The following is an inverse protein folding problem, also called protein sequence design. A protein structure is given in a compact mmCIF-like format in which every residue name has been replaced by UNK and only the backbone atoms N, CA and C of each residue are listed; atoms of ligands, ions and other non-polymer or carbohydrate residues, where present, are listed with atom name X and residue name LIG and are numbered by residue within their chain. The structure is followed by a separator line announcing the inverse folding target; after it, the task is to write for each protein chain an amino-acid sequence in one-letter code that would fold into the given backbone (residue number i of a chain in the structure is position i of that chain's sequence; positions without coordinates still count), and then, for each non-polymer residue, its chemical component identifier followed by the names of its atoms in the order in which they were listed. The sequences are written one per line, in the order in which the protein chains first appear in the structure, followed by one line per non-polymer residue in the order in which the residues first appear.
data_IF_509044026091
#
_entry.id   IF_509044026091
#
_cell.length_a   1.000
_cell.length_b   1.000
_cell.length_c   1.000
_cell.angle_alpha   90.00
_cell.angle_beta   90.00
_cell.angle_gamma   90.00
#
_symmetry.space_group_name_H-M   'P 1'
#
loop_
_entity.id
_entity.type
_entity.pdbx_description
1 polymer ?
#
# COMPACT_ATOMS: atom_id res chain seq x y z
N UNK A 1 -1.07 23.97 -0.51
CA UNK A 1 -0.69 22.32 -0.83
C UNK A 1 -0.37 21.86 0.78
N UNK A 2 -0.57 20.69 0.99
CA UNK A 2 -0.25 20.48 2.48
C UNK A 2 1.16 19.94 2.21
N UNK A 3 2.07 19.27 3.35
CA UNK A 3 3.55 19.52 3.15
C UNK A 3 3.42 18.21 4.06
N UNK A 4 4.50 17.84 3.67
CA UNK A 4 5.21 16.44 4.01
C UNK A 4 5.27 16.72 5.79
N UNK A 5 4.67 15.73 6.83
CA UNK A 5 5.18 16.05 8.33
C UNK A 5 6.51 15.36 8.91
N UNK A 6 7.85 15.89 8.35
CA UNK A 6 8.77 15.37 8.89
C UNK A 6 9.16 15.23 10.08
N UNK A 7 8.34 15.46 11.06
CA UNK A 7 8.89 14.89 12.28
C UNK A 7 8.15 13.74 12.58
N UNK A 8 6.92 13.66 12.17
CA UNK A 8 6.02 12.36 11.97
C UNK A 8 6.84 11.09 11.47
N UNK A 9 7.42 11.54 9.68
CA UNK A 9 8.28 10.49 9.35
C UNK A 9 9.78 10.17 10.12
N UNK A 10 9.99 11.09 10.46
CA UNK A 10 11.51 10.40 11.55
C UNK A 10 10.88 9.69 12.31
N UNK A 11 9.84 10.03 13.05
CA UNK A 11 9.18 9.13 14.43
C UNK A 11 8.89 7.86 13.67
N UNK A 12 8.29 7.61 12.70
CA UNK A 12 7.84 6.58 12.02
C UNK A 12 9.20 5.26 11.30
N UNK A 13 9.77 6.37 10.89
CA UNK A 13 10.92 5.40 10.07
C UNK A 13 11.79 5.14 11.48
N UNK A 14 12.35 5.68 12.48
CA UNK A 14 12.85 5.31 13.68
C UNK A 14 12.08 4.05 14.10
N UNK A 15 10.93 3.90 14.73
CA UNK A 15 10.22 2.91 15.32
C UNK A 15 9.79 1.55 14.15
N UNK A 16 9.59 1.82 13.04
CA UNK A 16 9.30 0.75 11.53
C UNK A 16 10.07 1.58 10.66
N UNK A 17 11.58 0.92 10.77
CA UNK A 17 12.43 1.26 9.48
C UNK A 17 11.80 0.77 8.08
N UNK A 18 11.58 -1.00 8.45
CA UNK A 18 10.64 -1.59 7.09
C UNK A 18 9.93 -1.01 7.07
N UNK A 19 8.69 -0.79 7.40
CA UNK A 19 7.69 -0.22 6.66
C UNK A 19 7.36 1.02 6.07
N UNK A 20 8.43 1.71 6.78
CA UNK A 20 8.50 3.34 6.59
C UNK A 20 8.90 3.27 5.05
N UNK A 21 9.98 2.61 4.66
CA UNK A 21 10.00 2.22 3.18
C UNK A 21 9.54 1.72 2.32
N UNK A 22 8.47 0.74 3.02
CA UNK A 22 7.62 -0.56 2.19
C UNK A 22 6.52 0.92 1.90
N UNK A 23 5.86 1.61 2.62
CA UNK A 23 4.81 2.07 2.72
C UNK A 23 4.93 3.01 1.34
N UNK A 24 6.35 3.84 1.05
CA UNK A 24 6.29 4.64 0.23
C UNK A 24 6.27 3.85 -1.01
N UNK A 25 7.04 2.75 -1.10
CA UNK A 25 6.87 2.31 -2.26
C UNK A 25 5.29 1.48 -2.84
N UNK A 26 4.41 1.24 -2.04
CA UNK A 26 3.60 1.03 -2.22
C UNK A 26 2.31 2.21 -2.68
N UNK A 27 2.97 3.58 -2.22
CA UNK A 27 2.01 4.63 -2.32
C UNK A 27 2.51 4.93 -3.79
N UNK A 28 3.56 4.98 -4.46
CA UNK A 28 3.73 4.67 -5.80
C UNK A 28 3.19 4.22 -6.54
N UNK A 29 3.34 2.89 -6.56
CA UNK A 29 2.31 1.69 -6.87
C UNK A 29 0.77 1.66 -7.29
N UNK A 30 0.35 2.09 -6.39
CA UNK A 30 -1.20 2.48 -5.91
C UNK A 30 -1.42 3.96 -6.80
N UNK A 31 -0.56 4.69 -6.84
CA UNK A 31 -0.68 5.73 -7.58
C UNK A 31 -0.69 5.28 -9.11
N UNK A 32 0.05 4.48 -9.61
CA UNK A 32 0.59 4.01 -11.00
C UNK A 32 -0.63 2.88 -11.33
N UNK A 33 -1.44 2.15 -10.08
CA UNK A 33 -2.41 2.06 -10.52
C UNK A 33 -3.79 2.39 -11.42
N UNK A 34 -3.77 3.49 -10.15
CA UNK A 34 -5.04 5.09 -10.80
C UNK A 34 -4.55 5.55 -11.76
N UNK A 35 -3.24 5.91 -12.52
CA UNK A 35 -2.85 6.94 -13.53
C UNK A 35 -2.85 6.21 -14.41
N UNK A 36 -3.14 4.19 -14.32
CA UNK A 36 -2.48 3.50 -15.72
C UNK A 36 -4.20 2.82 -15.76
N UNK A 37 -5.05 2.86 -15.00
CA UNK A 37 -6.45 2.21 -15.10
C UNK A 37 -7.21 2.50 -16.40
N UNK A 38 -7.46 1.06 -17.33
CA UNK A 38 -7.53 1.40 -18.47
C UNK A 38 -6.72 1.52 -20.33
N UNK A 39 -5.52 2.23 -19.53
CA UNK A 39 -4.47 2.57 -20.27
C UNK A 39 -3.90 1.49 -21.38
N UNK A 40 -3.64 1.29 -22.32
CA UNK A 40 -2.54 0.50 -22.78
C UNK A 40 -1.05 1.39 -23.26
N UNK A 41 -0.25 0.80 -23.44
CA UNK A 41 1.03 0.84 -23.74
C UNK A 41 1.37 1.44 -25.36
N UNK A 42 1.95 2.37 -25.89
CA UNK A 42 2.32 2.32 -27.16
C UNK A 42 2.70 0.88 -28.07
N UNK A 43 3.13 0.29 -27.20
CA UNK A 43 3.41 -1.07 -27.97
C UNK A 43 2.21 -2.46 -27.87
N UNK A 44 1.29 -1.89 -27.39
CA UNK A 44 -0.02 -2.33 -26.80
C UNK A 44 -0.25 -3.57 -25.78
N UNK A 45 0.90 -3.29 -24.86
CA UNK A 45 0.60 -4.01 -23.83
C UNK A 45 -0.21 -3.28 -22.34
N UNK A 46 -0.86 -3.94 -22.12
CA UNK A 46 -2.07 -3.56 -20.83
C UNK A 46 -1.12 -2.64 -20.19
N UNK A 47 -1.05 -1.28 -19.58
CA UNK A 47 -0.34 -0.89 -18.58
C UNK A 47 -0.99 -1.04 -17.21
N UNK A 48 -2.09 -1.57 -17.38
CA UNK A 48 -2.95 -2.03 -16.08
C UNK A 48 -2.70 -3.16 -15.62
N UNK A 49 -1.91 -4.13 -16.06
CA UNK A 49 -1.83 -5.34 -15.67
C UNK A 49 -0.61 -5.19 -14.75
N UNK A 50 0.06 -4.76 -15.67
CA UNK A 50 1.60 -4.33 -14.92
C UNK A 50 1.51 -3.82 -13.35
N UNK A 51 0.85 -2.32 -13.78
CA UNK A 51 0.44 -1.74 -12.63
C UNK A 51 0.04 -2.28 -11.88
N UNK A 52 -0.64 -3.42 -12.02
CA UNK A 52 -1.59 -4.48 -11.10
C UNK A 52 -0.61 -5.32 -10.18
N UNK A 53 -0.05 -5.93 -11.06
CA UNK A 53 1.51 -6.64 -10.80
C UNK A 53 2.31 -6.12 -9.82
N UNK A 54 3.04 -5.26 -9.86
CA UNK A 54 3.72 -3.72 -8.81
C UNK A 54 3.22 -3.81 -7.77
N UNK A 55 1.52 -3.43 -7.82
CA UNK A 55 1.04 -3.18 -6.36
C UNK A 55 1.02 -4.62 -5.65
N UNK A 56 0.44 -5.63 -6.30
CA UNK A 56 0.89 -6.85 -5.54
C UNK A 56 2.10 -7.48 -5.28
N UNK A 57 3.02 -6.95 -5.86
CA UNK A 57 4.58 -7.08 -5.36
C UNK A 57 5.02 -6.14 -3.82
N UNK A 58 4.29 -4.70 -4.43
CA UNK A 58 4.78 -3.88 -3.16
C UNK A 58 3.90 -4.03 -1.97
N UNK A 59 2.44 -4.64 -2.22
CA UNK A 59 1.89 -4.96 -0.47
C UNK A 59 2.21 -6.16 -0.20
N UNK A 60 2.65 -7.02 -0.92
CA UNK A 60 3.56 -8.33 -0.26
C UNK A 60 4.57 -7.87 0.40
N UNK A 61 5.47 -6.97 0.11
CA UNK A 61 7.03 -6.47 0.69
C UNK A 61 6.29 -5.42 1.81
N UNK A 62 5.10 -4.56 1.84
CA UNK A 62 5.23 -4.01 3.18
C UNK A 62 4.54 -4.93 4.18
N UNK A 63 3.33 -6.21 3.69
CA UNK A 63 3.03 -7.22 4.35
C UNK A 63 4.54 -7.61 5.34
N UNK A 64 5.36 -8.06 4.50
CA UNK A 64 6.53 -8.80 5.26
C UNK A 64 7.26 -7.70 6.26
N UNK A 65 7.67 -6.60 5.69
CA UNK A 65 8.16 -5.37 6.49
C UNK A 65 7.23 -5.26 7.70
N UNK A 66 6.04 -4.95 7.85
CA UNK A 66 4.77 -4.65 8.71
C UNK A 66 5.46 -6.06 9.97
N UNK A 67 5.24 -7.46 9.59
CA UNK A 67 5.91 -8.71 10.26
C UNK A 67 6.96 -8.68 10.90
N UNK A 68 8.37 -7.63 10.73
CA UNK A 68 9.29 -8.02 10.67
C UNK A 68 9.89 -6.77 11.69
N UNK A 69 8.90 -5.70 11.12
CA UNK A 69 9.10 -4.55 12.25
C UNK A 69 7.85 -4.42 13.79
N UNK A 70 7.24 -5.86 13.84
CA UNK A 70 6.40 -6.41 14.48
C UNK A 70 5.31 -5.27 14.89
N UNK A 71 4.72 -5.10 13.91
CA UNK A 71 3.05 -4.23 13.89
C UNK A 71 2.12 -5.22 13.30
N UNK A 72 2.17 -6.10 13.22
CA UNK A 72 1.32 -7.64 12.71
C UNK A 72 1.81 -8.65 12.76
N UNK A 73 1.50 -10.01 14.11
CA UNK A 73 1.65 -11.42 13.91
C UNK A 73 1.60 -12.14 12.55
N UNK A 74 2.78 -12.97 12.70
CA UNK A 74 3.40 -13.64 11.58
C UNK A 74 1.62 -14.36 10.77
N UNK A 75 0.97 -15.30 12.05
CA UNK A 75 -0.42 -15.94 11.77
C UNK A 75 -1.42 -14.61 11.53
N UNK A 76 -1.23 -13.71 11.19
CA UNK A 76 -2.47 -12.97 11.24
C UNK A 76 -3.52 -13.13 9.90
N UNK A 77 -4.76 -13.03 10.34
CA UNK A 77 -6.02 -13.02 9.56
C UNK A 77 -5.68 -12.23 8.06
N UNK A 78 -6.22 -12.62 7.27
CA UNK A 78 -6.18 -12.11 5.95
C UNK A 78 -7.08 -10.29 6.17
N UNK A 79 -8.14 -10.60 6.87
CA UNK A 79 -8.88 -9.41 7.14
C UNK A 79 -8.45 -8.15 8.33
N UNK A 80 -7.28 -8.66 9.36
CA UNK A 80 -7.23 -7.98 10.70
C UNK A 80 -5.43 -7.71 9.38
N UNK A 81 -4.77 -8.40 8.77
CA UNK A 81 -3.75 -7.72 7.86
C UNK A 81 -4.18 -6.72 6.92
N UNK A 82 -5.52 -6.71 6.49
CA UNK A 82 -6.34 -6.06 5.19
C UNK A 82 -6.17 -4.27 6.32
N UNK A 83 -7.05 -4.47 7.63
CA UNK A 83 -6.76 -3.18 8.88
C UNK A 83 -5.90 -2.93 8.87
N UNK A 84 -5.18 -3.01 9.39
CA UNK A 84 -3.33 -2.95 9.84
C UNK A 84 -2.37 -2.54 8.70
N UNK A 85 -2.75 -2.73 7.19
CA UNK A 85 -2.24 -1.97 5.62
C UNK A 85 -2.77 -0.52 6.14
N UNK A 86 -4.54 -0.84 6.29
CA UNK A 86 -5.18 0.69 5.91
C UNK A 86 -5.10 1.72 7.09
N UNK A 87 -4.84 0.94 8.63
CA UNK A 87 -3.92 1.73 9.62
C UNK A 87 -2.57 2.52 9.28
N UNK A 88 -1.94 1.61 8.55
CA UNK A 88 -0.52 2.19 7.71
C UNK A 88 -0.88 3.46 7.00
N UNK A 89 -1.66 3.02 6.25
CA UNK A 89 -1.79 4.17 4.56
C UNK A 89 -2.35 5.32 5.48
N UNK A 90 -3.17 5.06 6.13
CA UNK A 90 -3.85 5.98 7.05
C UNK A 90 -2.43 7.34 8.26
N UNK A 91 -1.72 6.50 8.65
CA UNK A 91 -0.44 6.96 9.15
C UNK A 91 0.11 7.74 7.94
N UNK A 92 0.39 6.80 6.84
CA UNK A 92 1.55 7.62 5.96
C UNK A 92 0.63 8.76 5.20
N UNK A 93 -1.09 8.56 5.09
CA UNK A 93 -1.92 9.84 4.69
C UNK A 93 -1.56 11.36 5.66
N UNK A 94 -0.92 11.35 7.06
CA UNK A 94 -1.12 12.11 7.93
C UNK A 94 0.55 12.38 7.47
N UNK A 95 1.62 11.68 7.49
CA UNK A 95 2.96 11.88 6.99
C UNK A 95 3.47 12.70 5.83
N UNK A 96 2.82 11.75 4.87
CA UNK A 96 3.13 12.51 3.15
C UNK A 96 1.64 12.73 2.48
N UNK A 97 0.67 13.60 2.56
CA UNK A 97 -0.41 14.17 2.45
C UNK A 97 -0.78 14.40 0.37
N UNK A 98 0.48 14.47 -0.31
CA UNK A 98 0.34 15.06 -1.52
C UNK A 98 -0.03 13.38 -2.49
N UNK A 99 0.11 12.65 -2.25
CA UNK A 99 -0.18 11.08 -3.02
C UNK A 99 -1.96 11.06 -2.79
N UNK A 100 -2.12 11.74 -3.18
CA UNK A 100 -4.43 11.96 -3.49
C UNK A 100 -4.58 11.12 -4.14
N UNK A 101 -3.85 10.25 -5.41
CA UNK A 101 -4.39 9.42 -6.59
C UNK A 101 -4.28 7.71 -5.64
N UNK A 102 -2.98 7.66 -4.73
CA UNK A 102 -2.56 6.52 -4.41
C UNK A 102 -3.91 6.18 -3.19
N UNK A 103 -3.85 7.68 -2.23
CA UNK A 103 -5.52 7.32 -0.97
C UNK A 103 -6.60 7.09 -2.23
N UNK A 104 -7.10 7.87 -2.98
CA UNK A 104 -8.00 7.72 -3.67
C UNK A 104 -8.08 5.62 -3.97
N UNK A 105 -7.26 5.65 -4.79
CA UNK A 105 -6.93 4.06 -5.03
C UNK A 105 -7.38 2.76 -3.80
N UNK A 106 -6.06 3.21 -2.86
CA UNK A 106 -6.38 2.43 -1.02
C UNK A 106 -7.78 2.44 -0.67
N UNK A 107 -8.95 3.90 -0.10
CA UNK A 107 -9.73 3.39 -0.67
C UNK A 107 -10.99 3.19 -1.09
N UNK A 108 -10.91 2.69 -2.15
CA UNK A 108 -11.35 2.03 -3.45
C UNK A 108 -11.24 0.49 -3.02
N UNK A 109 -10.04 0.16 -3.06
CA UNK A 109 -9.59 -0.87 -2.69
C UNK A 109 -9.94 -1.84 -1.75
N UNK A 110 -9.17 -1.35 -0.46
CA UNK A 110 -9.69 -1.64 0.62
C UNK A 110 -10.73 -1.64 1.58
N UNK A 111 -11.26 -0.64 1.35
CA UNK A 111 -12.46 -0.28 1.81
C UNK A 111 -14.10 -0.76 1.12
N UNK A 112 -13.58 -0.42 0.23
CA UNK A 112 -15.12 -0.56 -0.96
C UNK A 112 -15.31 -1.80 -1.31
N UNK A 113 -13.85 -2.76 -1.77
CA UNK A 113 -13.99 -3.98 -1.99
C UNK A 113 -13.23 -5.09 -0.81
N UNK A 114 -14.15 -4.90 0.37
CA UNK A 114 -12.82 -5.69 1.66
C UNK A 114 -12.76 -7.32 0.89
N UNK A 115 -13.98 -8.26 0.38
CA UNK A 115 -13.73 -9.16 0.07
C UNK A 115 -12.90 -9.28 -0.74
N UNK A 116 -12.55 -8.82 -2.04
CA UNK A 116 -11.23 -8.99 -2.94
C UNK A 116 -10.26 -8.45 -2.30
N UNK A 117 -9.92 -7.48 -1.66
CA UNK A 117 -9.09 -7.05 -0.94
C UNK A 117 -8.26 -8.77 0.57
N UNK A 118 -8.83 -9.13 0.84
CA UNK A 118 -8.94 -10.23 1.85
C UNK A 118 -8.57 -11.37 0.60
N UNK A 119 -9.01 -11.52 0.14
CA UNK A 119 -8.81 -12.87 -0.75
C UNK A 119 -7.45 -12.81 -1.50
N UNK A 120 -6.86 -11.30 -1.73
CA UNK A 120 -5.41 -10.72 -2.81
C UNK A 120 -4.43 -11.04 -1.42
N UNK A 121 -4.77 -11.00 -0.18
CA UNK A 121 -3.92 -10.70 0.80
C UNK A 121 -3.68 -12.48 1.65
N UNK A 122 -4.74 -12.76 1.27
CA UNK A 122 -4.55 -14.35 1.76
C UNK A 122 -4.24 -14.91 0.40
N UNK A 123 -3.54 -14.74 -0.33
CA UNK A 123 -2.81 -15.36 -1.16
C UNK A 123 -1.41 -14.65 -1.13
N UNK A 124 -1.29 -13.42 -0.80
CA UNK A 124 0.12 -13.22 -0.40
C UNK A 124 0.42 -13.51 0.43
N UNK A 125 -0.28 -13.81 1.65
CA UNK A 125 0.49 -14.53 3.00
C UNK A 125 0.85 -15.94 3.32
N UNK A 126 0.15 -16.75 1.59
CA UNK A 126 1.12 -18.10 1.27
C UNK A 126 2.36 -18.10 0.22
#
# INVERSE_FOLDING_TARGET
MATTDYELESIFSENHPHTSNAIQKLLMAMEDVYNHRGKRSFFGHDKGLKSYEKFDKRLKELINCMILDELIPLDISSNDCRRACCDTINMAMKIWPNWHDAYAFAREYFDKKPNEANSRIEKLLR
#
